data_IF_785854487732
#
_entry.id   IF_785854487732
#
_cell.length_a   1.000
_cell.length_b   1.000
_cell.length_c   1.000
_cell.angle_alpha   90.00
_cell.angle_beta   90.00
_cell.angle_gamma   90.00
#
_symmetry.space_group_name_H-M   'P 1'
#
loop_
_entity.id
_entity.type
_entity.pdbx_description
1 polymer ?
#
# COMPACT_ATOMS: atom_id res chain seq x y z
N UNK A 1 1.01 7.29 -11.47
CA UNK A 1 0.24 7.24 -9.88
C UNK A 1 1.17 8.84 -9.91
N UNK A 2 0.12 9.53 -9.66
CA UNK A 2 0.38 11.58 -8.85
C UNK A 2 0.40 11.02 -7.61
N UNK A 3 1.69 12.04 -7.17
CA UNK A 3 1.96 12.81 -5.44
C UNK A 3 0.74 12.29 -4.62
N UNK A 4 -1.01 13.09 -5.77
CA UNK A 4 -1.92 12.69 -4.42
C UNK A 4 -2.49 11.69 -4.38
N UNK A 5 -2.34 10.62 -4.90
CA UNK A 5 -2.99 9.24 -5.21
C UNK A 5 -1.86 8.47 -4.09
N UNK A 6 -0.49 8.67 -4.10
CA UNK A 6 0.64 7.48 -3.64
C UNK A 6 0.13 8.20 -2.18
N UNK A 7 -0.34 9.63 -1.71
CA UNK A 7 -0.55 9.93 -0.21
C UNK A 7 -1.87 9.13 0.24
N UNK A 8 -3.10 9.13 -0.85
CA UNK A 8 -4.15 8.56 -0.32
C UNK A 8 -3.90 7.19 0.14
N UNK A 9 -3.38 6.53 -0.89
CA UNK A 9 -2.51 5.20 -0.26
C UNK A 9 -1.64 4.90 0.71
N UNK A 10 -0.86 5.55 1.03
CA UNK A 10 -0.31 5.59 2.57
C UNK A 10 -0.90 5.96 3.60
N UNK A 11 -2.06 7.07 3.11
CA UNK A 11 -3.00 7.69 4.37
C UNK A 11 -3.90 6.57 4.51
N UNK A 12 -4.42 5.58 3.91
CA UNK A 12 -4.64 3.94 4.10
C UNK A 12 -4.14 3.40 4.74
N UNK A 13 -3.09 2.95 4.56
CA UNK A 13 -2.25 2.17 5.26
C UNK A 13 -1.47 2.31 6.56
N UNK A 14 -1.53 3.94 6.65
CA UNK A 14 -1.39 4.15 8.02
C UNK A 14 -2.81 3.70 9.24
N UNK A 15 -3.93 4.29 8.70
CA UNK A 15 -5.09 3.93 9.42
C UNK A 15 -5.43 2.24 9.27
N UNK A 16 -5.02 1.77 8.18
CA UNK A 16 -5.09 0.35 9.10
C UNK A 16 -4.04 -0.10 10.07
N UNK A 17 -2.95 0.59 10.01
CA UNK A 17 -1.42 0.46 10.81
C UNK A 17 -2.43 0.50 12.23
N UNK A 18 -2.81 1.67 12.67
CA UNK A 18 -3.57 2.26 13.87
C UNK A 18 -4.40 1.44 14.58
N UNK A 19 -5.64 0.95 12.95
CA UNK A 19 -6.87 0.36 14.13
C UNK A 19 -6.17 -1.05 14.14
N UNK A 20 -4.66 -1.60 13.23
CA UNK A 20 -4.36 -2.93 14.09
C UNK A 20 -4.02 -3.07 15.15
N UNK A 21 -3.19 -2.14 15.58
CA UNK A 21 -2.54 -1.97 16.96
C UNK A 21 -3.27 -1.82 18.03
N UNK A 22 -4.91 -1.01 17.90
CA UNK A 22 -5.85 -0.79 18.41
C UNK A 22 -6.76 -1.91 18.97
N UNK A 23 -6.87 -2.36 17.67
CA UNK A 23 -7.40 -3.49 18.16
C UNK A 23 -7.09 -5.00 17.42
N UNK A 24 -5.84 -5.90 18.55
CA UNK A 24 -5.46 -6.70 18.00
C UNK A 24 -6.40 -7.65 17.66
N UNK A 25 -7.46 -8.53 18.08
CA UNK A 25 -7.80 -9.05 17.35
C UNK A 25 -8.63 -9.16 15.78
N UNK A 26 -9.32 -7.81 15.61
CA UNK A 26 -9.01 -8.07 13.79
C UNK A 26 -7.55 -7.07 13.17
N UNK A 27 -6.37 -7.47 13.76
CA UNK A 27 -5.10 -6.89 13.10
C UNK A 27 -4.98 -7.97 11.95
N UNK A 28 -5.46 -8.96 11.69
CA UNK A 28 -5.56 -10.09 10.41
C UNK A 28 -6.26 -9.74 8.86
N UNK A 29 -7.00 -8.91 9.29
CA UNK A 29 -8.08 -8.14 8.63
C UNK A 29 -7.46 -6.90 7.99
N UNK A 30 -7.07 -6.12 9.01
CA UNK A 30 -6.08 -4.75 8.44
C UNK A 30 -5.11 -4.73 7.87
N UNK A 31 -4.40 -6.16 8.20
CA UNK A 31 -2.77 -6.53 7.73
C UNK A 31 -3.15 -7.38 6.19
N UNK A 32 -4.49 -7.53 6.39
CA UNK A 32 -4.14 -8.10 4.54
C UNK A 32 -5.16 -7.11 3.63
N UNK A 33 -5.93 -5.79 4.39
CA UNK A 33 -6.30 -4.54 3.70
C UNK A 33 -4.54 -4.07 2.85
N UNK A 34 -4.04 -3.99 4.51
CA UNK A 34 -2.39 -2.96 4.15
C UNK A 34 -1.80 -3.66 2.74
N UNK A 35 -1.32 -5.35 2.99
CA UNK A 35 -1.10 -5.87 1.80
C UNK A 35 -1.67 -5.75 -0.08
N UNK A 36 -3.01 -5.70 0.33
CA UNK A 36 -3.79 -5.50 -1.12
C UNK A 36 -3.27 -3.92 -1.33
N UNK A 37 -2.80 -2.72 -0.95
CA UNK A 37 -3.39 -1.57 -0.96
C UNK A 37 -1.56 -1.49 -1.23
N UNK A 38 -0.84 -1.82 -1.20
CA UNK A 38 0.55 -2.01 -1.27
C UNK A 38 1.29 -2.82 -2.26
N UNK A 39 0.26 -3.88 -3.05
CA UNK A 39 0.34 -4.97 -4.02
C UNK A 39 -0.13 -3.80 -4.98
N UNK A 40 -1.35 -3.48 -4.92
CA UNK A 40 -1.82 -2.62 -5.82
C UNK A 40 -1.45 -1.51 -6.30
N UNK A 41 -0.76 -1.02 -5.28
CA UNK A 41 0.07 0.31 -5.64
C UNK A 41 1.39 -0.12 -6.31
N UNK A 42 2.46 -1.08 -5.94
CA UNK A 42 3.31 -1.39 -6.56
C UNK A 42 3.16 -1.95 -8.32
N UNK A 43 2.15 -2.49 -8.52
CA UNK A 43 1.68 -3.27 -9.89
C UNK A 43 0.98 -1.99 -10.27
N UNK A 44 0.63 -0.32 -10.03
CA UNK A 44 0.29 0.29 -10.76
C UNK A 44 1.70 1.33 -10.79
N UNK A 45 2.68 1.26 -10.50
CA UNK A 45 3.83 1.65 -10.24
C UNK A 45 4.84 1.26 -11.54
N UNK A 46 4.64 -0.38 -11.74
CA UNK A 46 5.37 -0.74 -12.74
C UNK A 46 4.56 -0.45 -14.01
N UNK A 47 3.52 -0.94 -13.99
CA UNK A 47 2.92 -0.01 -15.29
C UNK A 47 3.09 1.50 -15.97
N UNK A 48 3.02 2.44 -15.21
CA UNK A 48 3.23 3.61 -15.37
C UNK A 48 4.70 3.79 -15.73
N UNK A 49 6.04 3.19 -14.25
CA UNK A 49 7.36 3.17 -15.15
C UNK A 49 8.21 2.31 -14.38
N UNK A 50 8.37 1.06 -15.39
CA UNK A 50 8.97 0.24 -15.22
C UNK A 50 10.35 0.13 -14.51
N UNK A 51 11.24 1.07 -14.80
CA UNK A 51 12.52 1.32 -14.34
C UNK A 51 12.27 1.45 -12.76
N UNK A 52 11.41 2.14 -12.19
CA UNK A 52 11.53 2.53 -10.82
C UNK A 52 11.64 0.98 -10.30
N UNK A 53 10.94 -0.31 -10.18
CA UNK A 53 10.87 -1.27 -9.67
C UNK A 53 12.01 -2.17 -9.94
N UNK A 54 13.36 -2.11 -10.02
CA UNK A 54 14.18 -2.99 -10.00
C UNK A 54 14.57 -3.50 -11.59
N UNK A 55 13.61 -3.30 -12.53
CA UNK A 55 13.73 -4.52 -13.96
C UNK A 55 15.39 -3.92 -14.00
N UNK A 56 15.88 -5.32 -14.73
CA UNK A 56 16.84 -4.91 -15.34
C UNK A 56 17.13 -4.05 -16.48
N UNK A 57 18.03 -3.34 -16.42
CA UNK A 57 18.49 -2.46 -17.29
C UNK A 57 18.97 -2.76 -18.35
#
# INVERSE_FOLDING_TARGET
MTDNQIAKYLDQISKHCKAARANPTASTVHIDAIQALAVHMIETLKKERPDVTGAPV
#
